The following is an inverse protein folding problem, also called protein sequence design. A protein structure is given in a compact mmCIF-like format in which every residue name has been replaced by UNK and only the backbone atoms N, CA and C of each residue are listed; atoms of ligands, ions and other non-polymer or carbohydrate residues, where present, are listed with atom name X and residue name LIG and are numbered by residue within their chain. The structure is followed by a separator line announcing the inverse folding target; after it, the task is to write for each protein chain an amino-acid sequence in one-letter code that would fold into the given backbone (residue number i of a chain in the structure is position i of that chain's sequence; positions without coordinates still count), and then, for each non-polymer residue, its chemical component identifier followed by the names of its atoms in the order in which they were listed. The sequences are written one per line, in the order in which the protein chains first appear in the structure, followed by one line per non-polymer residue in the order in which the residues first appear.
data_IF_331729613094
#
_entry.id   IF_331729613094
#
_cell.length_a   1.000
_cell.length_b   1.000
_cell.length_c   1.000
_cell.angle_alpha   90.00
_cell.angle_beta   90.00
_cell.angle_gamma   90.00
#
_symmetry.space_group_name_H-M   'P 1'
#
loop_
_entity.id
_entity.type
_entity.pdbx_description
1 polymer ?
#
# COMPACT_ATOMS: atom_id res chain seq x y z
N UNK A 1 28.86 13.93 -7.79
CA UNK A 1 27.84 12.85 -7.37
C UNK A 1 26.77 12.49 -8.71
N UNK A 2 26.80 13.33 -9.43
CA UNK A 2 26.15 13.14 -10.62
C UNK A 2 26.41 12.17 -11.46
N UNK A 3 27.64 12.37 -11.83
CA UNK A 3 28.36 11.83 -12.81
C UNK A 3 28.73 10.19 -12.04
N UNK A 4 28.92 9.91 -10.91
CA UNK A 4 29.16 8.76 -10.68
C UNK A 4 28.15 7.77 -11.01
N UNK A 5 27.14 8.31 -10.93
CA UNK A 5 25.64 7.97 -11.00
C UNK A 5 25.00 7.36 -12.14
N UNK A 6 25.59 8.40 -12.93
CA UNK A 6 24.91 7.91 -14.56
C UNK A 6 26.32 6.98 -15.10
N UNK A 7 27.76 6.85 -14.51
CA UNK A 7 28.44 5.97 -14.83
C UNK A 7 27.90 4.74 -14.91
N UNK A 8 27.54 4.62 -13.51
CA UNK A 8 27.36 3.40 -12.85
C UNK A 8 25.83 2.52 -13.80
N UNK A 9 25.01 3.26 -13.94
CA UNK A 9 23.87 2.79 -13.96
C UNK A 9 23.90 3.18 -16.29
N UNK A 10 25.26 3.28 -17.06
CA UNK A 10 25.63 3.68 -18.25
C UNK A 10 26.25 1.88 -18.12
N UNK A 11 26.98 1.68 -17.17
CA UNK A 11 27.81 0.66 -16.94
C UNK A 11 27.11 -0.75 -17.02
N UNK A 12 26.12 -0.52 -15.75
CA UNK A 12 24.76 -1.80 -15.82
C UNK A 12 24.19 -1.98 -16.37
N UNK A 13 23.60 -0.94 -17.35
CA UNK A 13 22.98 -1.30 -18.89
C UNK A 13 23.22 -1.81 -19.98
N UNK A 14 25.31 -1.48 -19.99
CA UNK A 14 25.87 -2.34 -20.91
C UNK A 14 26.48 -3.72 -20.06
N UNK A 15 25.81 -4.09 -19.09
CA UNK A 15 25.80 -5.23 -18.50
C UNK A 15 25.13 -5.79 -17.33
N UNK A 16 24.20 -6.32 -18.29
CA UNK A 16 23.13 -7.14 -17.57
C UNK A 16 22.82 -8.09 -16.56
N UNK A 17 24.33 -8.61 -16.78
CA UNK A 17 24.29 -10.06 -15.77
C UNK A 17 24.66 -9.56 -14.71
N UNK A 18 25.11 -7.97 -13.80
CA UNK A 18 25.31 -7.70 -13.10
C UNK A 18 23.99 -7.27 -12.26
N UNK A 19 23.02 -6.57 -12.79
CA UNK A 19 21.84 -6.12 -12.70
C UNK A 19 21.37 -6.53 -11.47
N UNK A 20 21.41 -8.09 -11.26
CA UNK A 20 20.57 -8.56 -10.40
C UNK A 20 21.73 -8.61 -9.13
N UNK A 21 22.79 -8.73 -9.04
CA UNK A 21 23.79 -8.48 -7.83
C UNK A 21 23.81 -6.97 -7.34
N UNK A 22 23.65 -6.03 -8.68
CA UNK A 22 23.52 -4.46 -7.83
C UNK A 22 22.48 -4.38 -7.32
N UNK A 23 21.15 -4.33 -7.85
CA UNK A 23 20.11 -4.61 -6.57
C UNK A 23 20.25 -5.19 -5.03
N UNK A 24 20.31 -6.36 -5.24
CA UNK A 24 20.75 -7.35 -4.38
C UNK A 24 22.41 -6.49 -3.21
N UNK A 25 22.62 -6.18 -3.79
CA UNK A 25 24.08 -5.27 -2.63
C UNK A 25 23.64 -3.83 -2.20
N UNK A 26 22.89 -3.04 -3.81
CA UNK A 26 22.44 -1.54 -3.27
C UNK A 26 21.37 -1.75 -2.05
N UNK A 27 20.17 -3.07 -2.33
CA UNK A 27 19.54 -2.93 -0.92
C UNK A 27 19.95 -3.55 0.32
N UNK A 28 20.32 -4.70 0.57
CA UNK A 28 21.62 -4.46 1.70
C UNK A 28 22.29 -3.00 2.46
N UNK A 29 22.75 -2.89 1.34
CA UNK A 29 23.96 -1.38 1.82
C UNK A 29 22.69 0.04 2.22
N UNK A 30 21.99 -0.03 1.96
CA UNK A 30 20.55 1.02 2.15
C UNK A 30 20.40 0.40 3.63
N UNK A 31 19.98 -0.83 3.82
CA UNK A 31 19.36 -1.42 5.24
C UNK A 31 20.63 -1.48 6.09
N UNK A 32 22.01 -1.36 6.12
CA UNK A 32 23.12 -1.06 6.87
C UNK A 32 23.21 0.36 7.77
N UNK A 33 23.25 -0.06 8.88
CA UNK A 33 23.28 0.81 10.17
C UNK A 33 24.54 2.00 9.66
N UNK A 34 23.92 3.11 9.78
CA UNK A 34 24.95 4.34 9.23
C UNK A 34 25.02 4.11 8.05
N UNK A 35 25.88 3.33 7.67
CA UNK A 35 26.04 3.15 5.65
C UNK A 35 24.70 3.56 4.95
N UNK A 36 23.73 2.93 5.18
CA UNK A 36 22.83 3.50 4.63
C UNK A 36 21.82 4.53 4.78
N UNK A 37 22.20 5.61 5.87
CA UNK A 37 22.32 7.04 5.59
C UNK A 37 23.02 7.89 4.99
N UNK A 38 24.67 7.55 4.33
CA UNK A 38 25.03 7.92 3.67
C UNK A 38 25.13 7.87 1.88
N UNK A 39 24.50 6.91 1.78
CA UNK A 39 24.25 6.25 0.27
C UNK A 39 23.29 6.71 -0.05
N UNK A 40 22.89 7.61 -0.68
CA UNK A 40 21.92 8.14 -1.63
C UNK A 40 20.47 6.35 -2.17
N UNK A 41 20.70 5.51 -1.46
CA UNK A 41 19.72 4.47 -1.79
C UNK A 41 18.67 4.32 -2.57
N UNK A 42 17.51 5.14 -2.31
CA UNK A 42 16.72 5.28 -2.85
C UNK A 42 16.67 5.72 -4.52
N UNK A 43 17.54 6.64 -4.71
CA UNK A 43 17.37 6.58 -5.90
C UNK A 43 18.33 6.01 -7.06
N UNK A 44 19.43 4.86 -5.94
CA UNK A 44 20.02 4.10 -6.95
C UNK A 44 19.12 2.82 -7.54
N UNK A 45 18.45 2.63 -5.97
CA UNK A 45 17.48 1.63 -6.38
C UNK A 45 15.88 1.91 -7.62
N UNK A 46 15.77 2.87 -7.49
CA UNK A 46 14.93 3.49 -8.41
C UNK A 46 15.71 3.20 -10.17
N UNK A 47 16.69 3.70 -9.93
CA UNK A 47 17.55 3.75 -11.31
C UNK A 47 17.74 2.47 -11.80
N UNK A 48 18.42 1.29 -10.88
CA UNK A 48 18.45 0.01 -10.96
C UNK A 48 17.48 -0.69 -11.07
N UNK A 49 15.94 -0.25 -10.85
CA UNK A 49 15.11 -1.24 -10.82
C UNK A 49 14.10 -0.43 -12.43
N UNK A 50 14.28 0.77 -12.81
CA UNK A 50 14.39 1.03 -14.10
C UNK A 50 14.98 0.33 -14.85
N UNK A 51 15.80 -0.19 -15.08
CA UNK A 51 17.05 -0.64 -15.81
C UNK A 51 16.46 -2.32 -15.67
N UNK A 52 16.24 -2.79 -15.01
CA UNK A 52 15.47 -3.98 -14.83
C UNK A 52 14.39 -4.11 -15.71
N UNK A 53 13.66 -3.38 -15.02
CA UNK A 53 11.78 -3.61 -16.12
C UNK A 53 12.50 -3.34 -17.40
N UNK A 54 13.23 -2.09 -18.08
CA UNK A 54 13.59 -2.35 -19.40
C UNK A 54 13.44 -4.13 -20.12
N UNK A 55 13.35 -4.73 -19.46
CA UNK A 55 13.10 -6.12 -19.41
C UNK A 55 14.36 -6.71 -19.63
N UNK A 56 15.31 -6.72 -18.25
CA UNK A 56 16.81 -7.61 -17.92
C UNK A 56 16.34 -8.35 -17.18
N UNK A 57 15.66 -8.06 -16.10
CA UNK A 57 14.73 -9.09 -14.61
C UNK A 57 13.61 -8.81 -14.80
N UNK A 58 12.71 -9.87 -14.61
CA UNK A 58 11.06 -10.14 -14.01
C UNK A 58 10.94 -9.14 -12.72
N UNK A 59 9.67 -8.24 -12.65
CA UNK A 59 9.00 -8.15 -11.42
C UNK A 59 9.09 -8.98 -10.41
N UNK A 60 8.99 -10.34 -10.41
CA UNK A 60 9.39 -11.15 -9.25
C UNK A 60 11.07 -11.15 -8.97
N UNK A 61 11.57 -11.27 -10.07
CA UNK A 61 12.87 -11.67 -9.44
C UNK A 61 13.81 -10.35 -8.66
N UNK A 62 13.64 -9.34 -9.29
CA UNK A 62 13.97 -7.89 -9.39
C UNK A 62 13.30 -7.49 -7.54
N UNK A 63 12.17 -7.67 -7.25
CA UNK A 63 11.65 -7.58 -5.67
C UNK A 63 12.14 -8.81 -4.85
N UNK A 64 12.33 -10.18 -5.06
CA UNK A 64 12.97 -10.81 -4.07
C UNK A 64 14.30 -10.36 -3.98
N UNK A 65 15.14 -10.49 -5.17
CA UNK A 65 16.72 -9.30 -4.65
C UNK A 65 16.75 -9.00 -4.19
N UNK A 66 15.73 -7.52 -4.34
CA UNK A 66 15.99 -6.51 -3.03
C UNK A 66 14.77 -6.96 -1.77
N UNK A 67 14.29 -7.63 -1.75
CA UNK A 67 14.09 -7.96 -0.88
C UNK A 67 15.33 -9.30 0.11
N UNK A 68 15.83 -10.29 -0.67
CA UNK A 68 16.96 -10.70 -0.05
C UNK A 68 17.71 -10.01 0.71
N UNK A 69 18.55 -8.78 -0.04
CA UNK A 69 19.24 -7.67 0.30
C UNK A 69 18.70 -7.36 1.40
N UNK A 70 17.79 -6.41 1.26
CA UNK A 70 17.10 -5.83 2.34
C UNK A 70 17.01 -6.69 3.90
N UNK A 71 16.63 -7.40 4.11
CA UNK A 71 16.73 -8.42 5.02
C UNK A 71 17.77 -8.75 5.64
N UNK A 72 19.09 -9.21 4.68
CA UNK A 72 20.53 -9.49 5.11
C UNK A 72 20.99 -7.91 5.45
N UNK A 73 20.63 -6.98 4.96
CA UNK A 73 21.07 -5.70 5.69
C UNK A 73 20.73 -5.67 6.60
N UNK A 74 19.24 -5.60 7.42
CA UNK A 74 18.68 -5.76 8.39
C UNK A 74 19.21 -6.62 9.15
N UNK A 75 19.56 -7.71 9.14
CA UNK A 75 20.11 -9.05 10.02
C UNK A 75 21.44 -8.72 10.38
N UNK A 76 22.25 -7.89 9.57
CA UNK A 76 23.44 -7.29 10.06
C UNK A 76 23.78 -6.42 10.55
N UNK A 77 22.57 -5.37 10.55
CA UNK A 77 22.48 -4.26 11.57
C UNK A 77 22.20 -4.67 12.50
N UNK A 78 21.06 -5.61 12.99
CA UNK A 78 20.47 -6.30 14.06
C UNK A 78 21.68 -6.66 14.85
N UNK A 79 22.65 -7.39 14.33
CA UNK A 79 23.24 -7.96 14.77
C UNK A 79 24.82 -7.52 15.30
N UNK A 80 24.94 -6.12 14.67
CA UNK A 80 25.67 -5.22 15.14
C UNK A 80 25.36 -4.39 16.30
N UNK A 81 24.14 -4.05 16.07
CA UNK A 81 23.64 -3.36 17.76
C UNK A 81 23.95 -4.47 18.63
N UNK A 82 23.46 -5.68 18.42
CA UNK A 82 23.60 -6.83 19.39
C UNK A 82 24.56 -7.05 20.23
N UNK A 83 25.30 -6.94 19.96
CA UNK A 83 27.49 -7.83 19.94
C UNK A 83 27.76 -6.00 20.31
N UNK A 84 27.72 -5.59 19.51
CA UNK A 84 28.50 -4.43 19.52
C UNK A 84 28.00 -2.85 20.20
N UNK A 85 27.14 -3.17 20.87
CA UNK A 85 26.03 -2.16 21.56
C UNK A 85 26.80 -0.88 22.42
N UNK A 86 27.97 -1.18 23.14
CA UNK A 86 28.67 -0.22 23.92
C UNK A 86 30.04 0.52 22.78
N UNK A 87 30.17 -0.03 21.40
CA UNK A 87 31.27 0.63 20.71
C UNK A 87 30.83 1.06 19.62
N UNK A 88 29.78 0.70 19.63
CA UNK A 88 28.58 1.57 18.58
C UNK A 88 28.61 3.14 19.01
N UNK A 89 28.43 3.27 20.30
CA UNK A 89 28.35 4.72 20.61
C UNK A 89 29.57 5.82 20.61
N UNK A 90 30.46 4.99 20.71
CA UNK A 90 32.05 5.45 20.44
C UNK A 90 32.54 5.69 19.00
N UNK A 91 31.70 5.00 17.75
CA UNK A 91 32.30 5.38 16.26
C UNK A 91 31.82 6.98 15.76
N UNK A 92 32.64 7.46 14.96
CA UNK A 92 33.07 8.79 15.03
C UNK A 92 31.88 9.36 14.43
N UNK A 93 30.82 8.89 13.23
CA UNK A 93 29.65 9.27 12.72
C UNK A 93 29.08 9.11 13.81
N UNK A 94 28.75 8.32 14.81
CA UNK A 94 27.39 8.69 15.44
C UNK A 94 27.83 9.52 16.68
N UNK A 95 29.04 9.64 16.94
CA UNK A 95 29.70 10.71 18.11
C UNK A 95 29.51 11.71 17.49
N UNK A 96 29.48 12.14 16.35
CA UNK A 96 29.26 13.32 15.76
C UNK A 96 27.86 14.52 15.57
N UNK A 97 27.00 12.76 15.85
CA UNK A 97 25.38 12.90 15.47
C UNK A 97 24.96 12.03 16.48
N UNK A 98 24.81 12.52 17.43
CA UNK A 98 23.87 11.44 18.88
C UNK A 98 22.84 11.85 18.74
N UNK A 99 21.95 12.34 17.98
CA UNK A 99 20.90 13.09 18.22
C UNK A 99 20.13 11.81 16.80
N UNK A 100 20.61 11.17 15.86
CA UNK A 100 20.27 9.74 15.29
C UNK A 100 20.02 8.80 16.21
N UNK A 101 20.47 8.48 16.97
CA UNK A 101 20.45 7.50 17.57
C UNK A 101 19.77 7.53 18.42
N UNK A 102 19.80 8.75 19.24
CA UNK A 102 18.51 9.23 20.03
C UNK A 102 17.06 9.14 19.76
N UNK A 103 17.29 9.55 18.29
CA UNK A 103 15.96 9.31 17.79
C UNK A 103 15.30 8.22 17.72
N UNK A 104 16.21 7.91 16.88
CA UNK A 104 15.66 5.95 17.01
C UNK A 104 15.76 5.42 18.13
N UNK A 105 15.96 5.66 19.00
CA UNK A 105 16.04 4.79 20.32
C UNK A 105 14.23 5.16 21.05
N UNK A 106 14.14 6.70 21.07
CA UNK A 106 13.00 7.50 21.64
C UNK A 106 11.81 6.94 20.71
N UNK A 107 12.03 6.60 19.56
CA UNK A 107 11.27 5.90 18.59
C UNK A 107 10.42 4.79 18.84
N UNK A 108 11.80 3.34 19.10
CA UNK A 108 11.89 2.62 19.48
C UNK A 108 10.88 2.43 20.71
N UNK A 109 11.37 3.17 21.82
CA UNK A 109 10.93 2.96 23.16
C UNK A 109 9.55 3.35 22.92
N UNK A 110 9.12 3.97 22.37
CA UNK A 110 7.40 5.01 22.62
C UNK A 110 6.62 3.94 21.71
N UNK A 111 6.97 3.15 20.01
CA UNK A 111 6.12 2.47 19.43
C UNK A 111 6.48 0.83 18.79
N UNK A 112 7.41 0.61 20.26
CA UNK A 112 7.99 -1.03 20.33
C UNK A 112 8.12 -1.62 18.79
N UNK A 113 7.73 -3.02 18.67
CA UNK A 113 8.08 -3.59 17.15
C UNK A 113 7.14 -3.12 16.20
N UNK A 114 6.24 -1.91 16.27
CA UNK A 114 5.58 -1.53 15.49
C UNK A 114 6.44 -0.40 14.61
N UNK A 115 7.36 0.12 15.76
CA UNK A 115 8.73 1.10 14.93
C UNK A 115 9.37 0.47 13.82
N UNK A 116 9.54 -0.66 13.93
CA UNK A 116 10.62 -1.21 12.64
C UNK A 116 9.73 -1.64 11.62
N UNK A 117 8.25 -1.89 11.24
CA UNK A 117 7.37 -1.72 10.42
C UNK A 117 7.28 -0.51 9.76
N UNK A 118 6.80 0.17 10.61
CA UNK A 118 6.67 2.32 10.16
C UNK A 118 7.82 2.81 9.76
N UNK A 119 8.64 2.03 10.78
CA UNK A 119 10.30 3.05 10.38
C UNK A 119 10.93 2.78 9.59
N UNK A 120 10.84 1.84 8.30
CA UNK A 120 11.17 1.36 7.24
C UNK A 120 11.10 2.58 6.19
N UNK A 121 9.83 2.83 6.46
CA UNK A 121 9.50 4.24 5.15
C UNK A 121 9.88 5.86 5.73
N UNK A 122 10.73 5.53 7.15
CA UNK A 122 11.03 7.01 7.82
C UNK A 122 12.47 6.94 7.32
N UNK A 123 12.77 8.08 6.26
CA UNK A 123 13.88 8.55 5.79
C UNK A 123 15.23 7.80 6.63
N UNK A 124 15.65 8.76 7.22
CA UNK A 124 17.11 8.32 8.54
C UNK A 124 16.82 7.46 9.30
N UNK A 125 15.59 7.53 9.84
CA UNK A 125 15.32 6.32 10.96
C UNK A 125 15.81 5.36 10.22
N UNK A 126 15.07 4.39 9.42
CA UNK A 126 14.95 2.90 8.34
C UNK A 126 16.35 2.02 9.17
N UNK A 127 17.76 2.55 8.30
CA UNK A 127 18.75 1.77 8.72
C UNK A 127 18.87 1.61 10.37
N UNK A 128 18.69 2.80 10.56
CA UNK A 128 18.92 2.88 12.81
C UNK A 128 18.10 1.74 13.59
N UNK A 129 17.03 1.48 12.84
CA UNK A 129 16.13 0.41 13.85
C UNK A 129 16.77 -0.84 14.20
N UNK A 130 16.81 -1.24 13.03
CA UNK A 130 17.27 -2.94 13.57
C UNK A 130 18.80 -2.62 14.21
N UNK A 131 19.73 -2.08 14.33
CA UNK A 131 20.00 -1.86 15.08
C UNK A 131 20.00 -1.45 16.70
N UNK A 132 18.76 -0.44 16.82
CA UNK A 132 18.55 -0.26 18.05
C UNK A 132 17.94 -1.21 18.42
N UNK A 133 16.69 -2.18 17.54
CA UNK A 133 16.52 -3.10 18.22
C UNK A 133 17.36 -4.66 18.80
N UNK A 134 18.69 -4.53 18.33
CA UNK A 134 19.62 -5.23 18.56
C UNK A 134 20.31 -4.84 20.20
N UNK A 135 20.42 -3.46 20.16
CA UNK A 135 21.01 -3.07 21.24
C UNK A 135 19.80 -3.08 22.21
N UNK A 136 18.77 -3.17 22.21
CA UNK A 136 17.49 -3.40 23.68
C UNK A 136 17.08 -4.87 23.36
N UNK A 137 17.96 -5.80 23.07
CA UNK A 137 18.06 -7.14 22.92
C UNK A 137 16.80 -7.80 22.82
N UNK A 138 16.71 -7.38 21.77
CA UNK A 138 14.78 -7.85 21.03
C UNK A 138 15.22 -9.32 20.70
N UNK A 139 14.17 -10.15 21.06
CA UNK A 139 14.26 -11.78 20.47
C UNK A 139 14.79 -11.86 19.25
N UNK A 140 15.67 -12.46 18.94
CA UNK A 140 15.80 -12.64 17.32
C UNK A 140 14.81 -13.40 16.94
N UNK A 141 13.94 -14.04 17.01
CA UNK A 141 13.21 -14.90 16.28
C UNK A 141 11.74 -13.55 16.05
N UNK A 142 11.59 -12.56 16.89
CA UNK A 142 10.54 -11.67 16.40
C UNK A 142 10.92 -10.87 16.04
N UNK A 143 12.27 -10.26 16.07
CA UNK A 143 12.86 -9.42 14.83
C UNK A 143 12.84 -9.89 13.41
N UNK A 144 13.17 -11.35 13.13
CA UNK A 144 12.80 -11.37 11.76
C UNK A 144 11.92 -11.59 11.24
N UNK A 145 10.93 -12.09 11.89
CA UNK A 145 9.57 -11.98 11.71
C UNK A 145 9.06 -10.98 11.17
N UNK A 146 9.09 -9.62 11.96
CA UNK A 146 9.37 -8.20 11.91
C UNK A 146 9.60 -7.72 10.77
N UNK A 147 11.12 -8.03 10.36
CA UNK A 147 11.82 -8.07 9.44
C UNK A 147 11.04 -8.22 7.88
N UNK A 148 11.31 -9.07 8.38
CA UNK A 148 10.66 -10.51 6.92
C UNK A 148 9.23 -9.57 6.09
N UNK A 149 8.25 -9.45 7.40
CA UNK A 149 7.25 -8.84 6.99
C UNK A 149 7.43 -6.95 6.47
N UNK A 150 8.20 -6.47 7.05
CA UNK A 150 8.57 -5.24 6.57
C UNK A 150 9.10 -5.05 5.32
N UNK A 151 10.31 -6.08 5.19
CA UNK A 151 11.11 -5.88 3.70
C UNK A 151 10.06 -6.15 2.65
N UNK A 152 8.97 -6.95 2.59
CA UNK A 152 8.17 -7.23 1.69
C UNK A 152 7.67 -6.30 1.45
N UNK A 153 7.12 -5.55 1.88
CA UNK A 153 6.32 -4.21 1.53
C UNK A 153 7.12 -3.09 1.38
N UNK A 154 8.29 -3.11 1.89
CA UNK A 154 9.45 -2.23 1.25
C UNK A 154 10.05 -1.84 0.30
N UNK A 155 10.28 -3.59 -0.32
CA UNK A 155 10.58 -4.43 -1.76
C UNK A 155 9.47 -3.49 -2.82
N UNK A 156 8.39 -3.89 -2.63
CA UNK A 156 7.42 -3.61 -3.58
C UNK A 156 7.40 -1.76 -3.48
N UNK A 157 7.54 -0.86 -2.40
CA UNK A 157 6.90 0.34 -2.48
C UNK A 157 8.08 0.98 -3.37
N UNK A 158 9.59 0.43 -3.37
CA UNK A 158 10.62 1.39 -3.48
C UNK A 158 10.75 1.04 -4.77
N UNK A 159 10.82 -0.35 -5.43
CA UNK A 159 11.25 -1.31 -6.75
C UNK A 159 9.90 -1.09 -7.90
N UNK A 160 9.04 -1.54 -7.46
CA UNK A 160 7.96 -1.53 -8.39
C UNK A 160 7.51 -0.31 -8.58
N UNK A 161 7.77 1.19 -8.84
CA UNK A 161 7.62 2.53 -9.50
C UNK A 161 8.65 2.74 -10.20
N UNK A 162 9.75 2.24 -9.67
CA UNK A 162 10.63 2.01 -11.21
C UNK A 162 10.98 1.27 -12.26
N UNK A 163 10.66 0.06 -11.52
CA UNK A 163 11.03 -1.09 -12.64
C UNK A 163 9.27 -1.33 -13.62
N UNK A 164 8.02 -0.50 -12.81
CA UNK A 164 6.95 -0.76 -13.75
C UNK A 164 7.16 0.90 -14.73
N UNK A 165 8.22 2.00 -14.70
CA UNK A 165 8.45 3.02 -15.41
C UNK A 165 9.90 2.66 -16.24
N UNK A 166 10.33 1.46 -15.78
CA UNK A 166 11.25 0.57 -16.72
C UNK A 166 10.71 -0.30 -18.34
N UNK A 167 9.61 -0.91 -17.62
CA UNK A 167 8.46 -1.54 -18.70
C UNK A 167 7.65 -1.13 -19.35
N UNK A 168 7.27 0.25 -18.87
CA UNK A 168 6.44 1.36 -19.61
C UNK A 168 7.19 2.16 -21.09
N UNK A 169 8.79 1.95 -20.46
CA UNK A 169 9.47 3.07 -21.66
C UNK A 169 9.56 1.75 -22.63
N UNK A 170 9.81 0.63 -22.67
CA UNK A 170 9.84 -0.70 -23.64
C UNK A 170 8.35 -0.93 -24.38
N UNK A 171 7.21 -1.02 -23.34
CA UNK A 171 5.99 -1.42 -24.09
C UNK A 171 5.89 0.34 -25.19
N UNK A 172 5.02 0.28 -26.46
CA UNK A 172 4.64 1.17 -27.40
C UNK A 172 3.11 1.79 -26.50
N UNK A 173 3.40 2.27 -25.67
CA UNK A 173 2.46 3.02 -24.95
C UNK A 173 1.43 4.40 -25.50
N UNK A 174 0.32 4.38 -25.39
CA UNK A 174 -0.41 4.97 -26.20
C UNK A 174 0.19 6.57 -26.43
N UNK A 175 -0.08 7.70 -27.40
CA UNK A 175 0.75 8.89 -27.05
C UNK A 175 0.41 9.28 -26.42
N UNK A 176 -0.50 10.20 -25.26
CA UNK A 176 -1.39 10.48 -24.09
C UNK A 176 -0.88 9.93 -23.17
N UNK A 177 -0.26 8.81 -22.85
CA UNK A 177 -0.63 8.17 -21.96
C UNK A 177 0.47 8.72 -20.52
N UNK A 178 1.11 10.01 -20.82
CA UNK A 178 2.21 9.80 -19.79
C UNK A 178 1.70 11.28 -19.39
N UNK A 179 1.37 12.34 -20.39
CA UNK A 179 0.11 13.74 -20.09
C UNK A 179 -1.15 13.19 -18.91
N UNK A 180 -1.82 11.90 -19.11
CA UNK A 180 -2.55 11.81 -18.64
C UNK A 180 -2.73 11.13 -16.81
N UNK A 181 -0.97 10.35 -16.74
CA UNK A 181 -0.65 9.93 -15.79
C UNK A 181 -0.22 10.87 -14.76
N UNK A 182 0.68 11.60 -15.43
CA UNK A 182 0.65 12.73 -14.66
C UNK A 182 -0.26 13.67 -14.50
N UNK A 183 -1.31 14.55 -14.84
CA UNK A 183 -2.45 15.09 -14.31
C UNK A 183 -3.22 13.87 -12.91
N UNK A 184 -3.54 12.46 -13.30
CA UNK A 184 -4.24 12.15 -12.47
C UNK A 184 -2.85 11.85 -11.04
N UNK A 185 -2.09 11.27 -11.52
CA UNK A 185 -0.67 11.03 -10.19
C UNK A 185 -0.66 12.70 -9.48
N UNK A 186 -0.84 13.69 -10.36
CA UNK A 186 -0.51 15.02 -9.25
C UNK A 186 -1.54 15.21 -8.71
N UNK A 187 -2.92 15.04 -8.92
CA UNK A 187 -4.56 15.36 -8.53
C UNK A 187 -4.52 14.16 -7.30
N UNK A 188 -3.52 12.67 -7.18
CA UNK A 188 -4.26 12.43 -6.45
C UNK A 188 -2.93 12.95 -5.49
N UNK A 189 -1.43 13.13 -5.73
CA UNK A 189 -0.72 13.52 -4.77
C UNK A 189 -0.74 14.45 -4.07
N UNK A 190 -1.61 15.46 -4.72
CA UNK A 190 -1.94 16.89 -3.99
C UNK A 190 -3.03 16.69 -2.94
N UNK A 191 -4.42 15.56 -3.26
CA UNK A 191 -5.40 15.56 -2.63
C UNK A 191 -4.95 14.44 -1.04
N UNK A 192 -3.75 13.82 -1.51
CA UNK A 192 -3.49 12.84 -0.69
C UNK A 192 -2.04 13.91 0.62
N UNK A 193 -1.46 14.64 0.04
CA UNK A 193 -0.59 15.25 0.70
C UNK A 193 -1.48 16.59 1.51
N UNK A 194 -2.82 16.64 0.56
CA UNK A 194 -2.98 18.17 1.66
C UNK A 194 -4.32 17.37 2.65
N UNK A 195 -4.29 16.18 2.73
CA UNK A 195 -5.22 15.51 3.62
C UNK A 195 -3.98 14.86 4.91
N UNK A 196 -2.87 14.56 4.31
CA UNK A 196 -2.41 14.24 5.35
C UNK A 196 -1.42 15.18 6.19
N UNK A 197 -1.57 16.48 5.68
CA UNK A 197 -1.04 17.56 6.13
C UNK A 197 -1.82 17.95 7.27
N UNK A 198 -2.86 18.33 6.99
CA UNK A 198 -3.75 18.79 7.80
C UNK A 198 -4.22 17.78 8.89
N UNK A 199 -4.54 16.35 8.87
CA UNK A 199 -4.85 15.86 10.00
C UNK A 199 -3.14 15.78 10.61
N UNK A 200 -1.63 15.71 10.30
CA UNK A 200 -0.53 15.86 10.75
C UNK A 200 -0.52 16.75 11.74
N UNK A 201 -1.32 18.07 11.34
CA UNK A 201 -1.50 19.59 12.05
C UNK A 201 -2.40 19.42 13.19
N UNK A 202 -3.05 18.06 13.41
CA UNK A 202 -4.14 18.41 14.37
C UNK A 202 -5.43 18.93 14.13
N UNK A 203 -5.61 19.25 12.56
CA UNK A 203 -6.80 20.39 12.10
C UNK A 203 -8.15 19.99 12.95
N UNK A 204 -8.81 20.65 13.34
CA UNK A 204 -10.55 20.45 13.87
C UNK A 204 -10.93 19.88 12.35
N UNK A 205 -10.83 20.34 11.43
CA UNK A 205 -11.74 19.33 10.23
C UNK A 205 -10.95 18.85 9.00
N UNK A 206 -9.84 18.19 9.45
CA UNK A 206 -9.09 17.57 8.95
C UNK A 206 -10.34 16.45 7.88
N UNK A 207 -10.77 15.90 8.41
CA UNK A 207 -12.11 14.79 8.43
C UNK A 207 -12.99 15.51 7.06
N UNK A 208 -13.36 16.81 6.93
CA UNK A 208 -13.93 17.15 6.36
C UNK A 208 -13.34 17.82 4.75
N UNK A 209 -12.14 18.10 5.13
CA UNK A 209 -11.13 18.47 3.92
C UNK A 209 -10.74 17.06 3.41
N UNK A 210 -10.93 16.05 4.37
CA UNK A 210 -10.51 15.00 3.46
C UNK A 210 -11.82 14.31 2.13
N UNK A 211 -12.81 14.55 2.68
CA UNK A 211 -14.01 14.21 2.17
C UNK A 211 -13.84 15.35 0.99
N UNK A 212 -14.08 16.35 1.39
CA UNK A 212 -13.99 17.42 0.18
C UNK A 212 -13.14 17.13 -0.91
N UNK A 213 -11.58 16.69 -0.84
CA UNK A 213 -10.80 16.53 -1.57
C UNK A 213 -11.36 15.32 -2.24
N UNK A 214 -11.62 14.43 -1.50
CA UNK A 214 -12.12 13.02 -2.21
C UNK A 214 -13.22 13.40 -3.20
N UNK A 215 -14.31 14.00 -2.97
CA UNK A 215 -15.51 14.13 -3.31
C UNK A 215 -15.19 15.30 -4.96
N UNK A 216 -13.97 15.84 -4.73
CA UNK A 216 -13.44 16.58 -6.08
C UNK A 216 -12.69 15.69 -6.75
N UNK A 217 -12.29 14.96 -6.20
CA UNK A 217 -11.45 13.73 -7.21
C UNK A 217 -11.75 12.82 -7.54
N UNK A 218 -13.45 12.47 -7.21
CA UNK A 218 -14.37 11.40 -8.29
C UNK A 218 -14.85 12.68 -8.57
N UNK A 219 -15.50 13.61 -8.22
CA UNK A 219 -16.03 14.49 -9.77
C UNK A 219 -14.99 14.76 -10.68
N UNK A 220 -13.69 14.91 -10.46
CA UNK A 220 -12.71 14.77 -11.38
C UNK A 220 -12.77 13.79 -12.66
N UNK A 221 -12.55 12.53 -11.63
CA UNK A 221 -12.65 11.06 -12.28
C UNK A 221 -13.95 10.53 -12.94
N UNK A 222 -15.14 11.41 -12.64
CA UNK A 222 -16.88 10.95 -13.02
C UNK A 222 -16.71 11.88 -14.19
N UNK A 223 -15.84 12.80 -14.42
CA UNK A 223 -16.26 13.97 -15.99
C UNK A 223 -14.55 13.45 -16.57
N UNK A 224 -13.62 13.23 -16.27
CA UNK A 224 -12.61 12.89 -16.90
C UNK A 224 -12.18 11.54 -18.05
N UNK A 225 -13.27 10.82 -17.18
CA UNK A 225 -12.95 8.62 -17.06
C UNK A 225 -12.17 8.84 -18.88
N UNK A 226 -13.85 9.63 -19.83
CA UNK A 226 -13.76 9.08 -21.07
C UNK A 226 -12.55 9.95 -21.49
N UNK A 227 -11.64 10.47 -21.20
CA UNK A 227 -10.14 11.42 -21.84
C UNK A 227 -8.82 10.30 -20.97
N UNK A 228 -9.78 9.52 -20.29
CA UNK A 228 -8.45 8.56 -19.42
C UNK A 228 -8.38 7.26 -20.60
N UNK A 229 -8.42 6.82 -21.16
CA UNK A 229 -8.66 5.56 -22.19
C UNK A 229 -7.59 5.39 -22.54
N UNK A 230 -6.37 6.16 -22.59
CA UNK A 230 -5.19 6.09 -23.28
C UNK A 230 -4.38 5.59 -22.08
N UNK A 231 -4.00 6.42 -20.59
CA UNK A 231 -3.75 5.56 -19.32
C UNK A 231 -4.32 4.53 -19.48
N UNK A 232 -5.62 4.16 -19.29
CA UNK A 232 -6.36 3.05 -19.06
C UNK A 232 -5.92 1.88 -19.80
N UNK A 233 -5.48 1.89 -21.31
CA UNK A 233 -5.36 0.82 -22.42
C UNK A 233 -3.88 0.56 -21.61
N UNK A 234 -2.70 1.90 -21.39
CA UNK A 234 -1.16 1.85 -21.22
C UNK A 234 -1.16 0.81 -19.89
N UNK A 235 -1.71 1.09 -19.07
CA UNK A 235 -1.98 0.30 -17.29
C UNK A 235 -2.24 -0.90 -17.62
N UNK A 236 -3.42 -1.26 -18.31
CA UNK A 236 -3.91 -2.52 -18.26
C UNK A 236 -2.53 -3.46 -19.36
N UNK A 237 -2.25 -3.00 -20.21
CA UNK A 237 -1.63 -3.46 -21.10
C UNK A 237 -0.12 -3.88 -20.33
N UNK A 238 0.59 -2.76 -19.65
CA UNK A 238 1.44 -2.94 -18.66
C UNK A 238 1.23 -4.24 -17.91
N UNK A 239 0.11 -4.35 -16.82
CA UNK A 239 -0.02 -4.98 -16.04
C UNK A 239 -0.67 -6.57 -16.53
N UNK A 240 -1.07 -6.85 -17.66
CA UNK A 240 -1.70 -7.86 -18.53
C UNK A 240 -0.44 -8.47 -18.69
N UNK A 241 0.95 -7.85 -19.45
CA UNK A 241 2.44 -8.68 -19.50
C UNK A 241 2.82 -9.39 -19.10
N UNK A 242 2.40 -9.11 -17.72
CA UNK A 242 2.57 -9.56 -16.21
C UNK A 242 2.29 -10.86 -15.95
N UNK A 243 1.12 -11.12 -16.89
CA UNK A 243 0.33 -12.21 -16.55
C UNK A 243 1.17 -14.00 -16.68
N UNK A 244 0.75 -14.56 -15.74
CA UNK A 244 1.18 -16.01 -16.03
C UNK A 244 0.83 -16.72 -14.73
N UNK A 245 0.69 -18.14 -15.39
CA UNK A 245 -0.12 -19.17 -15.00
C UNK A 245 -0.23 -19.50 -13.28
N UNK A 246 1.26 -19.15 -13.08
CA UNK A 246 1.99 -19.07 -11.61
C UNK A 246 0.80 -18.19 -10.65
N UNK A 247 0.61 -16.83 -11.13
CA UNK A 247 0.19 -15.74 -10.41
C UNK A 247 -1.29 -15.63 -10.39
N UNK A 248 -2.24 -16.74 -11.37
CA UNK A 248 -3.67 -16.37 -11.66
C UNK A 248 -3.84 -16.59 -10.42
N UNK A 249 -4.07 -18.09 -9.91
CA UNK A 249 -4.35 -18.36 -9.18
C UNK A 249 -4.41 -17.86 -7.78
N UNK A 250 -3.14 -17.29 -7.07
CA UNK A 250 -3.18 -15.98 -6.29
C UNK A 250 -3.92 -14.95 -6.58
N UNK A 251 -3.62 -14.76 -7.61
CA UNK A 251 -4.99 -13.30 -8.06
C UNK A 251 -6.35 -13.50 -7.95
N UNK A 252 -6.27 -14.67 -8.35
CA UNK A 252 -7.81 -15.29 -8.59
C UNK A 252 -8.73 -15.38 -6.61
N UNK A 253 -7.50 -16.06 -5.92
CA UNK A 253 -7.73 -16.10 -4.32
C UNK A 253 -7.99 -14.57 -3.90
N UNK A 254 -7.43 -13.30 -4.12
CA UNK A 254 -7.05 -12.17 -3.93
C UNK A 254 -8.35 -11.66 -3.95
N UNK A 255 -8.84 -11.64 -5.18
CA UNK A 255 -9.90 -10.53 -5.67
C UNK A 255 -11.39 -11.72 -5.32
N UNK A 256 -11.35 -12.80 -4.89
CA UNK A 256 -12.55 -13.24 -4.18
C UNK A 256 -12.91 -12.91 -2.62
N UNK A 257 -11.96 -12.18 -1.80
CA UNK A 257 -11.66 -11.47 -0.71
C UNK A 257 -12.92 -10.25 -1.08
N UNK A 258 -13.10 -9.12 -2.38
CA UNK A 258 -13.54 -8.69 -2.50
C UNK A 258 -14.84 -8.56 -2.99
N UNK A 259 -15.18 -10.05 -3.40
CA UNK A 259 -16.50 -10.46 -4.02
C UNK A 259 -17.62 -9.99 -3.35
N UNK A 260 -18.68 -9.19 -3.68
CA UNK A 260 -19.83 -8.40 -3.43
C UNK A 260 -20.39 -9.12 -2.14
N UNK A 261 -20.69 -10.78 -2.09
CA UNK A 261 -21.68 -11.38 -1.08
C UNK A 261 -19.94 -11.34 0.07
N UNK A 262 -19.13 -11.34 -0.58
CA UNK A 262 -17.62 -11.83 0.84
C UNK A 262 -17.86 -10.44 1.57
N UNK A 263 -17.83 -9.35 0.95
CA UNK A 263 -17.67 -8.37 1.29
C UNK A 263 -18.84 -7.51 2.65
N UNK A 264 -20.22 -7.92 1.86
CA UNK A 264 -21.36 -7.53 2.54
C UNK A 264 -21.51 -8.74 3.73
N UNK A 265 -20.89 -9.75 3.75
CA UNK A 265 -21.34 -10.44 5.32
C UNK A 265 -19.73 -9.99 6.13
N UNK A 266 -19.02 -9.55 5.46
CA UNK A 266 -17.94 -8.77 6.65
C UNK A 266 -18.53 -7.70 7.47
N UNK A 267 -19.10 -6.54 6.29
CA UNK A 267 -19.36 -5.60 7.13
C UNK A 267 -20.84 -5.67 7.66
N UNK A 268 -21.38 -6.88 7.39
CA UNK A 268 -22.44 -7.29 8.63
C UNK A 268 -21.77 -7.74 9.60
N UNK A 269 -21.04 -8.73 9.54
CA UNK A 269 -20.44 -8.91 10.56
C UNK A 269 -19.86 -7.81 11.76
N UNK A 270 -18.88 -6.91 11.34
CA UNK A 270 -18.09 -5.96 11.77
C UNK A 270 -19.95 -4.80 12.58
N UNK A 271 -20.55 -4.75 11.86
CA UNK A 271 -21.98 -3.89 12.30
C UNK A 271 -22.03 -4.82 13.19
N UNK A 272 -22.75 -6.13 13.31
CA UNK A 272 -23.17 -6.91 14.26
C UNK A 272 -22.48 -6.84 15.61
N UNK A 273 -21.10 -7.18 15.38
CA UNK A 273 -20.00 -7.07 16.56
C UNK A 273 -19.84 -5.75 17.41
N UNK A 274 -20.06 -4.58 16.68
CA UNK A 274 -20.13 -3.33 17.15
C UNK A 274 -21.06 -2.92 17.79
N UNK A 275 -22.58 -4.00 17.67
CA UNK A 275 -24.22 -3.33 17.84
C UNK A 275 -23.65 -4.34 19.24
N UNK A 276 -23.81 -5.45 19.32
CA UNK A 276 -22.92 -6.64 20.68
C UNK A 276 -22.21 -5.95 21.90
N UNK A 277 -21.13 -4.89 21.37
CA UNK A 277 -20.59 -4.68 22.37
C UNK A 277 -20.90 -2.95 22.58
N UNK A 278 -21.85 -2.56 22.02
CA UNK A 278 -22.60 -1.36 22.57
C UNK A 278 -21.81 -0.50 22.17
N UNK A 279 -21.25 -0.11 20.62
CA UNK A 279 -19.89 0.90 20.67
C UNK A 279 -21.30 1.27 19.20
N UNK A 280 -22.01 2.30 19.65
CA UNK A 280 -22.84 2.82 18.70
C UNK A 280 -22.47 4.08 17.74
N UNK A 281 -21.51 4.63 18.86
CA UNK A 281 -20.70 5.71 17.16
C UNK A 281 -19.78 4.98 16.44
N UNK A 282 -18.78 4.15 16.91
CA UNK A 282 -18.77 3.35 15.98
C UNK A 282 -19.16 2.41 15.20
N UNK A 283 -20.25 1.77 15.29
CA UNK A 283 -21.34 1.75 14.14
C UNK A 283 -21.88 2.30 13.56
N UNK A 284 -21.88 3.36 14.19
CA UNK A 284 -22.80 4.42 13.19
C UNK A 284 -21.71 4.98 12.29
N UNK A 285 -20.80 4.99 12.46
CA UNK A 285 -19.60 5.76 11.33
C UNK A 285 -19.23 4.38 10.31
N UNK A 286 -19.03 3.17 11.04
CA UNK A 286 -19.00 1.79 9.66
C UNK A 286 -20.44 1.92 8.90
N UNK A 287 -21.21 1.74 9.63
CA UNK A 287 -22.69 1.96 9.13
C UNK A 287 -22.79 2.88 7.80
N UNK A 288 -22.52 3.89 7.91
CA UNK A 288 -23.09 5.63 7.13
C UNK A 288 -21.70 4.80 5.89
N UNK A 289 -20.39 4.63 6.04
CA UNK A 289 -19.75 4.21 5.20
C UNK A 289 -19.50 3.33 4.09
N UNK A 290 -19.78 1.97 4.87
CA UNK A 290 -19.96 0.69 3.66
C UNK A 290 -21.38 1.13 3.10
N UNK A 291 -22.02 1.45 4.10
CA UNK A 291 -23.29 1.25 3.35
C UNK A 291 -23.79 2.63 2.31
N UNK A 292 -23.18 3.82 2.61
CA UNK A 292 -23.26 4.71 1.45
C UNK A 292 -22.15 4.46 0.64
N UNK A 293 -21.14 4.11 0.82
CA UNK A 293 -20.33 3.84 -0.53
C UNK A 293 -20.72 2.38 -1.61
N UNK A 294 -21.79 1.63 -0.74
CA UNK A 294 -21.99 0.00 -1.82
C UNK A 294 -23.53 0.67 -2.08
N UNK A 295 -23.83 1.74 -1.76
CA UNK A 295 -25.32 2.30 -2.10
C UNK A 295 -24.83 3.45 -3.66
N UNK A 296 -24.02 3.80 -3.56
CA UNK A 296 -23.59 5.23 -4.02
C UNK A 296 -22.59 4.32 -5.60
N UNK A 297 -21.48 3.31 -5.21
CA UNK A 297 -21.04 2.41 -6.32
C UNK A 297 -22.23 2.09 -7.25
N UNK A 298 -23.42 1.17 -6.67
CA UNK A 298 -24.34 0.85 -7.18
C UNK A 298 -24.94 1.69 -8.13
N UNK A 299 -25.34 3.06 -7.62
CA UNK A 299 -26.30 4.09 -8.24
C UNK A 299 -25.47 4.34 -9.53
N UNK A 300 -23.94 4.68 -9.25
CA UNK A 300 -22.70 5.42 -10.18
C UNK A 300 -22.94 3.99 -11.20
N UNK A 301 -22.68 2.80 -10.69
CA UNK A 301 -22.30 2.22 -11.82
C UNK A 301 -23.53 1.50 -12.99
N UNK A 302 -24.60 1.88 -12.65
CA UNK A 302 -25.97 2.01 -13.35
C UNK A 302 -25.92 3.34 -14.40
N UNK A 303 -25.43 4.33 -13.47
CA UNK A 303 -25.60 5.70 -14.35
C UNK A 303 -24.60 5.78 -15.34
N UNK A 304 -23.33 5.20 -15.08
CA UNK A 304 -22.72 5.02 -16.41
C UNK A 304 -22.23 4.28 -17.31
N UNK A 305 -22.86 3.19 -16.99
CA UNK A 305 -23.27 1.51 -18.05
C UNK A 305 -21.70 1.51 -18.75
N UNK A 306 -20.55 1.87 -18.18
CA UNK A 306 -18.97 1.36 -18.89
C UNK A 306 -18.85 0.22 -19.11
N UNK A 307 -18.46 -0.16 -20.45
CA UNK A 307 -18.31 -1.37 -20.74
C UNK A 307 -16.53 -1.95 -19.81
N UNK A 308 -16.79 -3.23 -19.87
CA UNK A 308 -16.04 -3.52 -19.23
C UNK A 308 -14.67 -3.94 -20.22
N UNK A 309 -12.75 -4.31 -19.99
CA UNK A 309 -12.09 -4.84 -20.67
C UNK A 309 -12.71 -6.16 -21.42
N UNK A 310 -11.77 -6.26 -22.74
CA UNK A 310 -12.58 -7.79 -22.84
C UNK A 310 -11.31 -8.61 -23.41
N UNK A 311 -10.76 -9.13 -22.15
CA UNK A 311 -9.22 -9.99 -21.76
C UNK A 311 -10.48 -11.12 -21.41
N UNK A 312 -11.61 -11.72 -21.05
CA UNK A 312 -12.26 -13.29 -20.51
C UNK A 312 -12.23 -13.81 -21.40
N UNK A 313 -12.78 -15.05 -21.70
CA UNK A 313 -13.03 -15.72 -22.24
C UNK A 313 -14.81 -15.59 -22.33
N UNK A 314 -15.30 -15.25 -20.82
CA UNK A 314 -16.40 -15.19 -20.88
C UNK A 314 -16.58 -13.51 -19.88
N UNK A 315 -17.78 -12.67 -21.02
CA UNK A 315 -17.82 -11.61 -20.33
C UNK A 315 -18.30 -11.14 -18.93
N UNK A 316 -18.11 -10.52 -17.89
CA UNK A 316 -18.99 -10.03 -17.06
C UNK A 316 -19.97 -9.16 -17.31
N UNK A 317 -21.41 -9.82 -16.92
CA UNK A 317 -22.29 -9.18 -17.63
C UNK A 317 -22.59 -7.65 -16.38
N UNK A 318 -22.11 -7.19 -15.32
CA UNK A 318 -22.03 -6.36 -14.75
C UNK A 318 -21.42 -5.03 -15.30
N UNK A 319 -21.43 -3.80 -15.51
CA UNK A 319 -20.71 -2.22 -15.60
C UNK A 319 -19.67 -2.40 -14.76
N UNK A 320 -18.78 -1.68 -15.78
CA UNK A 320 -16.92 -1.84 -15.36
C UNK A 320 -16.88 -0.58 -13.95
N UNK A 321 -17.27 0.87 -14.18
CA UNK A 321 -17.25 2.31 -13.66
C UNK A 321 -18.68 2.37 -12.39
N UNK A 322 -18.02 2.70 -11.38
CA UNK A 322 -16.71 2.23 -10.77
C UNK A 322 -16.40 1.11 -10.16
N UNK A 323 -15.60 0.72 -9.98
CA UNK A 323 -15.03 -0.94 -9.41
C UNK A 323 -16.43 -1.25 -7.70
N UNK A 324 -16.50 -2.24 -8.01
CA UNK A 324 -17.64 -2.63 -6.79
C UNK A 324 -16.50 -3.18 -5.66
N UNK A 325 -16.13 -4.44 -6.24
CA UNK A 325 -14.78 -4.59 -5.35
C UNK A 325 -13.54 -3.88 -4.65
N UNK A 326 -13.30 -3.10 -5.84
CA UNK A 326 -11.89 -2.22 -4.80
C UNK A 326 -12.99 -0.98 -4.09
N UNK A 327 -14.02 -0.86 -4.57
CA UNK A 327 -14.90 0.31 -3.35
C UNK A 327 -15.39 -0.40 -2.24
N UNK A 328 -15.52 -1.69 -1.86
CA UNK A 328 -16.28 -2.50 -0.78
C UNK A 328 -14.91 -2.56 -0.13
N UNK A 329 -13.81 -2.93 -0.95
CA UNK A 329 -12.33 -3.36 -0.05
C UNK A 329 -11.92 -2.14 0.53
N UNK A 330 -11.77 -1.53 -0.33
CA UNK A 330 -11.21 -0.06 0.68
C UNK A 330 -12.36 0.53 1.96
N UNK A 331 -13.35 0.46 1.51
CA UNK A 331 -14.48 1.14 2.72
C UNK A 331 -14.31 0.06 3.96
N UNK A 332 -14.21 -1.02 3.67
CA UNK A 332 -14.19 -2.07 4.88
C UNK A 332 -12.86 -1.78 5.63
N UNK A 333 -11.30 -1.69 5.05
CA UNK A 333 -10.33 -1.63 5.19
C UNK A 333 -9.81 -0.35 5.78
N UNK A 334 -10.72 0.55 5.14
CA UNK A 334 -10.38 1.82 5.83
C UNK A 334 -11.04 2.10 6.95
N UNK A 335 -12.03 1.65 7.35
CA UNK A 335 -13.41 1.79 8.28
C UNK A 335 -12.33 1.19 9.84
N UNK A 336 -11.85 -0.13 9.40
CA UNK A 336 -10.56 -0.58 9.95
C UNK A 336 -9.84 0.09 10.75
N UNK A 337 -9.27 0.37 9.70
CA UNK A 337 -7.94 1.51 9.61
C UNK A 337 -8.07 2.47 10.98
N UNK A 338 -9.64 3.42 10.28
CA UNK A 338 -10.00 4.53 11.10
C UNK A 338 -10.24 4.39 12.51
N UNK A 339 -10.57 3.33 12.77
CA UNK A 339 -11.16 2.71 14.14
C UNK A 339 -10.12 2.31 14.67
N UNK A 340 -8.77 1.60 14.02
CA UNK A 340 -8.07 1.53 14.87
C UNK A 340 -7.15 2.59 15.31
N UNK A 341 -6.70 3.86 14.48
CA UNK A 341 -6.23 4.74 14.39
C UNK A 341 -6.56 6.17 15.56
N UNK A 342 -7.89 5.43 16.10
CA UNK A 342 -8.42 6.64 16.76
C UNK A 342 -7.86 6.37 18.84
N UNK A 343 -7.61 7.48 18.98
CA UNK A 343 -6.81 7.67 20.46
C UNK A 343 -5.54 7.45 19.95
N UNK A 344 -5.13 7.15 18.95
CA UNK A 344 -3.56 7.19 18.50
C UNK A 344 -3.25 8.58 17.76
N UNK A 345 -1.68 9.20 18.23
CA UNK A 345 -0.92 10.37 17.51
C UNK A 345 -0.78 10.23 16.52
N UNK A 346 -1.02 11.39 15.64
CA UNK A 346 -1.30 11.49 14.22
C UNK A 346 -0.47 10.66 13.03
N UNK A 347 0.56 10.81 13.42
CA UNK A 347 1.67 9.78 12.58
C UNK A 347 1.38 8.12 12.82
N UNK A 348 0.93 7.73 13.72
CA UNK A 348 0.20 6.19 14.08
C UNK A 348 -0.87 5.97 13.15
N UNK A 349 -2.00 6.94 13.04
CA UNK A 349 -3.15 6.95 12.43
C UNK A 349 -3.23 6.79 10.98
N UNK A 350 -1.92 7.49 10.46
CA UNK A 350 -1.08 7.46 8.74
C UNK A 350 -0.95 6.28 9.03
N UNK A 351 -0.27 5.56 9.97
CA UNK A 351 0.41 4.22 9.58
C UNK A 351 -1.12 3.09 9.46
N UNK A 352 -1.60 3.21 10.03
CA UNK A 352 -2.78 2.35 10.29
C UNK A 352 -3.69 2.30 9.15
N UNK A 353 -3.63 3.87 8.03
CA UNK A 353 -4.02 4.14 7.12
C UNK A 353 -3.77 3.41 5.88
N UNK A 354 -2.10 3.34 5.96
CA UNK A 354 -1.27 2.90 4.98
C UNK A 354 -1.81 1.17 4.94
N UNK A 355 -1.72 0.31 6.37
CA UNK A 355 -1.29 -0.38 6.85
C UNK A 355 -2.73 -1.14 6.17
N UNK A 356 -3.94 -0.65 6.31
CA UNK A 356 -5.08 -0.89 6.25
C UNK A 356 -5.35 -0.81 4.48
N UNK A 357 -4.88 -0.08 3.86
CA UNK A 357 -5.06 0.09 2.53
C UNK A 357 -4.32 -1.08 1.88
N UNK A 358 -3.03 -1.68 2.33
CA UNK A 358 -2.40 -2.72 1.77
C UNK A 358 -3.47 -4.32 0.98
N UNK A 359 -4.51 -4.75 1.77
CA UNK A 359 -5.31 -5.53 1.33
C UNK A 359 -6.45 -5.24 0.22
N UNK A 360 -6.41 -3.34 0.72
CA UNK A 360 -7.40 -3.17 -0.76
C UNK A 360 -7.06 -2.90 -1.99
N UNK A 361 -5.75 -2.34 -2.07
CA UNK A 361 -4.69 -2.17 -2.95
C UNK A 361 -4.42 -3.96 -3.97
N UNK A 362 -4.40 -4.60 -2.83
CA UNK A 362 -3.99 -5.99 -3.18
C UNK A 362 -5.16 -6.70 -3.77
N UNK A 363 -7.16 -6.40 -2.98
CA UNK A 363 -7.66 -6.88 -4.34
C UNK A 363 -7.84 -5.87 -5.38
N UNK A 364 -7.67 -4.63 -5.14
CA UNK A 364 -7.87 -3.28 -6.44
C UNK A 364 -6.80 -4.19 -7.71
N UNK A 365 -5.68 -4.34 -7.39
CA UNK A 365 -4.82 -4.66 -8.35
C UNK A 365 -5.02 -6.23 -8.98
N UNK A 366 -5.56 -6.75 -8.64
CA UNK A 366 -6.18 -8.15 -8.54
C UNK A 366 -7.51 -7.62 -9.85
N UNK A 367 -8.06 -6.71 -9.82
CA UNK A 367 -8.70 -7.08 -10.63
C UNK A 367 -8.18 -6.02 -12.02
N UNK A 368 -7.03 -5.64 -12.10
CA UNK A 368 -6.38 -5.19 -13.19
C UNK A 368 -5.65 -6.18 -13.55
N UNK A 369 -5.60 -6.85 -13.35
CA UNK A 369 -4.27 -8.49 -13.27
C UNK A 369 -5.14 -9.40 -14.10
N UNK A 370 -6.57 -9.47 -13.44
CA UNK A 370 -7.48 -10.15 -14.41
C UNK A 370 -8.65 -10.00 -15.50
N UNK A 371 -7.70 -8.28 -15.92
CA UNK A 371 -8.32 -7.81 -17.33
C UNK A 371 -10.16 -7.80 -16.89
N UNK A 372 -10.59 -7.44 -15.62
CA UNK A 372 -11.97 -7.40 -15.40
C UNK A 372 -12.64 -5.67 -15.38
N UNK A 373 -11.33 -4.82 -15.13
CA UNK A 373 -11.32 -3.27 -14.83
C UNK A 373 -10.39 -2.11 -15.62
N UNK A 374 -10.82 -1.11 -15.87
CA UNK A 374 -9.87 -0.29 -16.41
C UNK A 374 -9.27 0.36 -14.63
N UNK A 375 -8.04 0.20 -15.19
CA UNK A 375 -7.60 1.50 -14.11
C UNK A 375 -8.24 2.58 -13.25
N UNK A 376 -9.05 3.18 -13.79
CA UNK A 376 -9.75 4.76 -13.85
C UNK A 376 -10.68 4.01 -12.93
N UNK A 377 -11.44 2.40 -13.18
CA UNK A 377 -12.41 2.23 -12.46
C UNK A 377 -12.08 2.09 -11.18
N UNK A 378 -11.58 1.50 -10.55
CA UNK A 378 -10.31 1.41 -9.30
C UNK A 378 -10.37 2.40 -8.91
N UNK A 379 -9.64 3.05 -9.43
CA UNK A 379 -9.26 4.38 -8.69
C UNK A 379 -10.11 5.44 -8.18
N UNK A 380 -11.82 5.29 -9.14
CA UNK A 380 -12.72 5.55 -8.96
C UNK A 380 -13.81 5.27 -7.74
N UNK A 381 -13.14 3.38 -7.77
CA UNK A 381 -13.99 2.64 -6.18
C UNK A 381 -13.47 3.45 -4.84
N UNK A 382 -11.75 3.42 -4.98
CA UNK A 382 -10.91 4.29 -4.08
C UNK A 382 -11.63 5.54 -3.79
N UNK A 383 -11.47 6.52 -4.73
CA UNK A 383 -11.77 7.45 -3.79
C UNK A 383 -12.78 7.29 -3.37
N UNK A 384 -13.85 7.35 -4.08
CA UNK A 384 -15.49 6.84 -3.70
C UNK A 384 -15.26 6.45 -2.12
N UNK A 385 -14.94 5.23 -2.18
CA UNK A 385 -14.52 4.72 -0.55
C UNK A 385 -14.00 5.73 0.51
N UNK A 386 -13.27 6.13 0.22
CA UNK A 386 -12.26 7.13 1.12
C UNK A 386 -12.93 8.42 1.22
N UNK A 387 -13.97 8.88 0.02
CA UNK A 387 -14.79 10.22 -0.04
C UNK A 387 -15.97 9.54 0.95
N UNK A 388 -16.42 8.48 1.04
CA UNK A 388 -17.73 8.13 1.90
C UNK A 388 -16.95 7.71 3.98
N UNK A 389 -15.96 7.14 3.97
CA UNK A 389 -15.49 7.18 5.24
C UNK A 389 -15.06 8.43 5.60
N UNK A 390 -14.47 9.31 5.36
CA UNK A 390 -14.22 10.59 5.15
C UNK A 390 -15.13 11.97 5.82
N UNK A 391 -16.09 11.83 5.14
CA UNK A 391 -17.73 12.17 5.38
C UNK A 391 -19.01 11.87 6.31
N UNK A 392 -18.45 10.07 6.52
CA UNK A 392 -18.69 9.50 7.43
C UNK A 392 -18.57 10.23 8.97
N UNK A 393 -16.82 9.73 8.87
CA UNK A 393 -16.57 10.12 9.77
C UNK A 393 -16.45 11.98 10.60
N UNK A 394 -16.76 12.76 9.35
CA UNK A 394 -16.97 14.46 9.75
C UNK A 394 -18.37 14.63 10.37
N UNK A 395 -19.39 13.67 9.95
CA UNK A 395 -20.54 13.61 10.48
C UNK A 395 -20.98 12.81 11.87
N UNK A 396 -20.24 12.06 12.10
CA UNK A 396 -19.90 11.44 13.53
C UNK A 396 -19.10 12.28 14.41
N UNK A 397 -17.95 12.68 14.00
CA UNK A 397 -17.31 13.51 15.01
C UNK A 397 -17.41 14.60 15.07
N UNK A 398 -18.79 15.65 14.35
CA UNK A 398 -19.39 16.87 14.34
C UNK A 398 -18.93 17.94 15.75
N UNK A 399 -20.02 16.69 16.66
CA UNK A 399 -19.91 17.76 18.20
C UNK A 399 -18.65 17.12 19.39
N UNK A 400 -18.26 15.93 19.07
CA UNK A 400 -17.27 15.27 19.71
C UNK A 400 -16.37 13.93 18.97
N UNK A 401 -15.26 13.97 19.35
CA UNK A 401 -14.51 12.83 18.49
C UNK A 401 -14.63 11.51 18.59
N UNK A 402 -14.42 11.07 17.80
CA UNK A 402 -15.00 9.43 18.22
C UNK A 402 -13.78 8.81 18.88
N UNK A 403 -14.51 8.20 20.07
CA UNK A 403 -13.56 7.38 20.81
C UNK A 403 -12.98 6.07 20.42
N UNK A 404 -11.64 5.63 21.07
CA UNK A 404 -11.16 4.40 20.85
C UNK A 404 -12.07 3.21 21.01
N UNK A 405 -11.50 2.32 20.30
CA UNK A 405 -12.37 0.75 20.77
C UNK A 405 -11.83 0.54 21.60
N UNK A 406 -12.33 -0.56 22.52
CA UNK A 406 -11.14 -1.16 23.49
C UNK A 406 -10.19 -2.20 23.32
N UNK A 407 -9.42 -2.44 23.48
CA UNK A 407 -8.53 -2.98 23.50
C UNK A 407 -8.50 -4.44 22.83
N UNK A 408 -9.01 -5.15 24.15
CA UNK A 408 -9.88 -6.26 24.18
C UNK A 408 -10.68 -6.96 22.85
N UNK A 409 -11.50 -5.79 22.47
CA UNK A 409 -12.64 -5.89 20.81
C UNK A 409 -11.93 -6.38 19.97
N UNK A 410 -10.78 -5.63 19.63
CA UNK A 410 -9.93 -6.09 18.54
C UNK A 410 -9.43 -7.65 18.41
N UNK A 411 -9.20 -8.02 19.17
CA UNK A 411 -8.79 -9.57 19.52
C UNK A 411 -9.97 -10.50 19.17
N UNK A 412 -11.15 -9.97 19.12
CA UNK A 412 -12.37 -10.23 18.81
C UNK A 412 -12.96 -9.63 16.83
N UNK A 413 -12.47 -8.54 16.63
CA UNK A 413 -13.16 -8.03 15.53
C UNK A 413 -12.07 -8.51 14.22
N UNK A 414 -10.82 -8.25 14.51
CA UNK A 414 -9.80 -8.81 13.47
C UNK A 414 -9.86 -10.34 13.17
N UNK A 415 -9.75 -11.29 13.99
CA UNK A 415 -9.82 -12.99 13.54
C UNK A 415 -11.09 -13.20 12.82
N UNK A 416 -12.48 -12.37 13.68
CA UNK A 416 -13.65 -13.11 13.18
C UNK A 416 -14.16 -12.33 11.71
N UNK A 417 -13.38 -10.87 11.34
CA UNK A 417 -13.77 -10.39 9.73
C UNK A 417 -11.95 -10.88 8.70
N UNK A 418 -11.31 -11.29 9.46
CA UNK A 418 -10.38 -11.82 8.79
C UNK A 418 -10.80 -13.31 8.36
N UNK A 419 -11.14 -13.84 8.63
CA UNK A 419 -11.67 -15.42 9.43
C UNK A 419 -12.88 -15.46 8.02
N UNK A 420 -13.71 -14.72 8.08
CA UNK A 420 -14.99 -14.78 7.58
C UNK A 420 -14.40 -14.76 5.97
N UNK A 421 -13.40 -13.36 5.83
CA UNK A 421 -13.30 -13.75 4.55
C UNK A 421 -12.50 -14.18 4.03
N UNK A 422 -11.28 -14.77 4.96
CA UNK A 422 -10.35 -16.15 3.84
C UNK A 422 -11.41 -17.44 3.90
N UNK A 423 -12.25 -17.78 4.54
CA UNK A 423 -13.08 -18.93 5.19
C UNK A 423 -14.45 -18.68 3.35
N UNK A 424 -14.54 -17.65 3.10
CA UNK A 424 -15.60 -17.22 2.05
C UNK A 424 -14.89 -17.34 0.80
N UNK A 425 -13.63 -16.62 0.75
CA UNK A 425 -12.29 -16.66 -0.43
C UNK A 425 -11.67 -18.04 -1.05
N UNK A 426 -11.91 -19.04 0.05
CA UNK A 426 -11.17 -19.97 -0.01
C UNK A 426 -11.99 -21.34 -0.80
N UNK A 427 -13.41 -20.96 -0.29
CA UNK A 427 -14.71 -21.75 -0.26
C UNK A 427 -15.09 -21.61 -1.54
N UNK A 428 -14.53 -20.25 -2.51
CA UNK A 428 -14.99 -19.73 -4.03
C UNK A 428 -13.79 -19.93 -4.59
N UNK A 429 -12.87 -20.56 -3.98
CA UNK A 429 -11.31 -20.54 -4.96
C UNK A 429 -11.94 -20.98 -6.25
N UNK A 430 -11.91 -22.35 -6.17
CA UNK A 430 -12.17 -23.33 -7.53
C UNK A 430 -13.19 -22.71 -8.68
N UNK A 431 -14.32 -21.83 -8.25
CA UNK A 431 -15.11 -21.44 -9.05
C UNK A 431 -14.85 -20.10 -9.60
N UNK A 432 -13.62 -19.43 -8.86
CA UNK A 432 -12.95 -18.50 -9.28
C UNK A 432 -11.92 -18.75 -10.36
N UNK A 433 -11.91 -19.75 -10.48
CA UNK A 433 -10.63 -20.05 -11.62
C UNK A 433 -10.82 -20.44 -12.79
N UNK A 434 -12.50 -20.96 -13.01
CA UNK A 434 -12.76 -20.97 -13.77
C UNK A 434 -13.61 -19.97 -14.35
N UNK A 435 -14.14 -18.75 -13.44
CA UNK A 435 -14.57 -17.68 -14.25
C UNK A 435 -13.44 -16.54 -14.40
N UNK A 436 -12.23 -16.34 -13.75
CA UNK A 436 -11.40 -15.66 -14.73
C UNK A 436 -10.18 -16.48 -15.60
N UNK A 437 -10.82 -17.59 -16.47
CA UNK A 437 -10.40 -18.22 -17.68
C UNK A 437 -10.01 -17.23 -18.93
N UNK A 438 -8.99 -17.23 -19.44
CA UNK A 438 -8.66 -16.25 -20.60
C UNK A 438 -7.93 -17.12 -21.45
#
# INVERSE_FOLDING_TARGET
MSQWFDSLNLWLGSNPQWLGLAIFLIACIECLAIVGILVPGVALLFGVAVLAGSGTLSLGETLLLAYCGGVLGDCLSYACGRYFHQDIRRLPGLRHNPQWLAGAHGYFQRYGVASLLVGRFIGPLRPMLPMVAGMFDMPAGRFILVSLLASAGWAVAYLLPGWATGAALRLPLPPGFWPQAAAIGGALALGIALSCHSSLSGQRHASLLAAVCGLLLLLGLMIGWPHLSQLDQGLLALIQAQRSAALDSPMVLITRLGDFNTQLAAAALLCLLLLLSRQWRALSFAFLALLGTALANGSLKAFFARNRPEVLLEPLHSFSFPSGHSSAAFAFCLVLALLAGRGQPPRMRLAWLLLGSLPALAIAGSRIYLGVHWPSDILAGAVLAASFCALSLTLVEWRTPLPALPARLWWLLLPACLGLLGSIATWQWSAGLLRYAY
#
